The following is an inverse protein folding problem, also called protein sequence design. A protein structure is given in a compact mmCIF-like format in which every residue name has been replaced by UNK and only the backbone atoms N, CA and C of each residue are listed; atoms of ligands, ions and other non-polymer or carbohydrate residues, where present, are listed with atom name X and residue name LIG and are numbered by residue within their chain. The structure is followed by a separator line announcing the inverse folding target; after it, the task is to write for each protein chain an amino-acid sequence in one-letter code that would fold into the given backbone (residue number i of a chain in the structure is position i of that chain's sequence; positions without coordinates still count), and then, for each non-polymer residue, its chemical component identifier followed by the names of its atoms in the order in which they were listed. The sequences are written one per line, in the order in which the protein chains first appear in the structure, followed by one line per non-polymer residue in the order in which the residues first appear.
data_IF_649721050440
#
_entry.id   IF_649721050440
#
_cell.length_a   1.000
_cell.length_b   1.000
_cell.length_c   1.000
_cell.angle_alpha   90.00
_cell.angle_beta   90.00
_cell.angle_gamma   90.00
#
_symmetry.space_group_name_H-M   'P 1'
#
loop_
_entity.id
_entity.type
_entity.pdbx_description
1 polymer ?
#
# COMPACT_ATOMS: atom_id res chain seq x y z
N UNK A 1 -16.71 -16.85 -18.10
CA UNK A 1 -15.45 -16.79 -16.98
C UNK A 1 -14.36 -15.83 -17.54
N UNK A 2 -13.35 -16.47 -18.90
CA UNK A 2 -12.40 -15.33 -19.31
C UNK A 2 -12.45 -14.18 -19.20
N UNK A 3 -13.65 -13.23 -19.05
CA UNK A 3 -13.63 -11.75 -18.94
C UNK A 3 -13.29 -11.33 -17.80
N UNK A 4 -14.38 -12.38 -16.29
CA UNK A 4 -13.20 -11.54 -15.29
C UNK A 4 -12.47 -11.42 -14.79
N UNK A 5 -11.23 -13.01 -15.13
CA UNK A 5 -10.32 -13.06 -15.02
C UNK A 5 -9.38 -11.88 -15.52
N UNK A 6 -9.72 -11.33 -16.95
CA UNK A 6 -9.07 -10.47 -17.75
C UNK A 6 -9.15 -9.18 -16.84
N UNK A 7 -10.22 -8.80 -16.57
CA UNK A 7 -10.52 -7.48 -15.80
C UNK A 7 -9.77 -7.70 -14.38
N UNK A 8 -9.80 -8.55 -13.57
CA UNK A 8 -9.03 -8.43 -12.42
C UNK A 8 -7.65 -8.24 -12.70
N UNK A 9 -6.93 -9.12 -13.57
CA UNK A 9 -5.63 -8.79 -13.89
C UNK A 9 -4.87 -7.48 -14.58
N UNK A 10 -5.93 -6.82 -15.14
CA UNK A 10 -5.89 -5.52 -15.83
C UNK A 10 -6.02 -4.23 -14.26
N UNK A 11 -6.73 -4.63 -13.48
CA UNK A 11 -7.11 -3.56 -12.08
C UNK A 11 -5.79 -4.15 -11.15
N UNK A 12 -5.51 -5.38 -11.39
CA UNK A 12 -4.04 -5.26 -10.27
C UNK A 12 -2.27 -4.59 -11.19
N UNK A 13 -2.35 -4.90 -12.60
CA UNK A 13 -1.82 -3.98 -13.34
C UNK A 13 -1.49 -2.64 -13.03
N UNK A 14 -2.50 -1.89 -13.42
CA UNK A 14 -3.39 -1.03 -13.17
C UNK A 14 -2.44 -0.14 -11.72
N UNK A 15 -3.05 -1.12 -10.54
CA UNK A 15 -2.77 -0.60 -9.44
C UNK A 15 -1.19 -0.99 -9.17
N UNK A 16 -0.56 -2.00 -9.43
CA UNK A 16 0.89 -1.67 -9.53
C UNK A 16 1.42 -0.24 -10.23
N UNK A 17 1.15 -0.25 -11.59
CA UNK A 17 1.71 0.96 -12.36
C UNK A 17 1.72 2.13 -11.24
N UNK A 18 -0.01 2.23 -10.59
CA UNK A 18 0.05 3.45 -10.06
C UNK A 18 0.74 3.62 -8.57
N UNK A 19 1.19 2.12 -8.07
CA UNK A 19 2.05 2.46 -6.97
C UNK A 19 3.74 2.61 -7.45
N UNK A 20 4.28 1.77 -8.44
CA UNK A 20 5.79 2.28 -8.91
C UNK A 20 5.75 4.21 -9.39
N UNK A 21 4.64 4.43 -10.12
CA UNK A 21 4.82 5.97 -9.81
C UNK A 21 4.45 7.00 -8.99
N UNK A 22 3.57 6.77 -7.88
CA UNK A 22 3.58 7.79 -6.94
C UNK A 22 5.22 7.27 -6.14
N UNK A 23 5.67 6.19 -5.89
CA UNK A 23 6.56 5.89 -5.30
C UNK A 23 7.83 6.89 -6.03
N UNK A 24 8.08 6.75 -7.31
CA UNK A 24 9.02 7.19 -8.03
C UNK A 24 9.03 8.76 -7.80
N UNK A 25 7.58 9.35 -7.61
CA UNK A 25 7.66 10.88 -7.20
C UNK A 25 7.85 11.01 -6.47
N UNK A 26 7.54 10.43 -5.17
CA UNK A 26 7.92 10.54 -3.60
C UNK A 26 9.36 10.54 -3.53
N UNK A 27 10.56 9.79 -4.26
CA UNK A 27 11.40 9.74 -4.29
C UNK A 27 12.08 11.16 -5.09
N UNK A 28 11.94 11.76 -6.08
CA UNK A 28 11.73 13.10 -6.71
C UNK A 28 11.60 14.38 -5.89
N UNK A 29 10.84 13.99 -5.44
CA UNK A 29 10.21 15.80 -4.45
C UNK A 29 11.25 15.47 -3.05
N UNK A 30 11.93 14.16 -2.97
CA UNK A 30 13.30 14.26 -1.89
C UNK A 30 12.42 14.03 -0.81
N UNK A 31 11.12 12.93 -0.71
CA UNK A 31 10.33 12.54 0.62
C UNK A 31 10.45 11.04 0.55
N UNK A 32 12.12 10.90 1.06
CA UNK A 32 12.89 9.58 1.12
C UNK A 32 11.48 8.91 2.70
N UNK A 33 11.00 9.19 3.25
CA UNK A 33 10.43 8.79 4.03
C UNK A 33 9.19 8.43 4.16
N UNK A 34 8.48 9.68 3.17
CA UNK A 34 6.98 9.83 3.12
C UNK A 34 6.60 9.13 1.88
N UNK A 35 6.23 7.86 1.55
CA UNK A 35 5.63 7.36 0.36
C UNK A 35 3.96 7.13 0.15
N UNK A 36 3.56 8.09 -0.90
CA UNK A 36 2.33 8.43 -1.74
C UNK A 36 1.59 7.41 -1.98
N UNK A 37 2.69 6.29 -2.52
CA UNK A 37 2.21 4.86 -2.66
C UNK A 37 1.43 3.95 -1.72
N UNK A 38 1.47 4.80 -0.22
CA UNK A 38 1.23 3.66 0.84
C UNK A 38 -0.36 4.45 0.72
N UNK A 39 -0.84 5.67 0.21
CA UNK A 39 -2.62 5.78 0.21
C UNK A 39 -3.15 5.06 -0.84
N UNK A 40 -2.38 4.17 -1.71
CA UNK A 40 -2.87 2.65 -2.36
C UNK A 40 -3.08 1.89 -1.41
N UNK A 41 -3.07 1.75 0.04
CA UNK A 41 -2.96 0.59 0.42
C UNK A 41 -4.59 0.49 1.25
N UNK A 42 -5.38 1.52 0.86
CA UNK A 42 -6.85 1.40 1.37
C UNK A 42 -7.37 0.27 0.27
N UNK A 43 -6.67 0.60 -1.13
CA UNK A 43 -7.44 -0.26 -2.11
C UNK A 43 -8.20 -1.39 -1.93
N UNK A 44 -7.06 -2.65 -1.23
CA UNK A 44 -7.55 -3.64 -0.40
C UNK A 44 -8.58 -4.10 -0.16
N UNK A 45 -9.14 -2.94 0.60
CA UNK A 45 -10.82 -2.71 1.08
C UNK A 45 -11.65 -2.80 0.40
N UNK A 46 -11.56 -2.29 -0.85
CA UNK A 46 -12.42 -2.23 -2.38
C UNK A 46 -11.95 -3.37 -3.04
N UNK A 47 -11.18 -3.63 -3.52
CA UNK A 47 -10.92 -5.04 -4.48
C UNK A 47 -9.64 -6.22 -3.97
N UNK A 48 -10.04 -7.31 -4.46
CA UNK A 48 -9.35 -7.97 -4.05
C UNK A 48 -7.89 -8.18 -5.25
N UNK A 49 -7.78 -7.27 -6.26
CA UNK A 49 -7.02 -6.97 -7.75
C UNK A 49 -5.94 -5.82 -6.81
N UNK A 50 -5.98 -5.44 -5.11
CA UNK A 50 -5.70 -4.27 -5.03
C UNK A 50 -4.23 -5.24 -4.39
N UNK A 51 -4.82 -6.43 -3.48
CA UNK A 51 -3.41 -7.29 -2.80
C UNK A 51 -2.30 -7.73 -4.21
N UNK A 52 -2.24 -8.46 -5.16
CA UNK A 52 -1.54 -8.72 -6.14
C UNK A 52 -0.83 -7.44 -6.66
N UNK A 53 -1.48 -6.30 -6.54
CA UNK A 53 -1.65 -5.65 -7.26
C UNK A 53 -0.01 -4.57 -6.74
N UNK A 54 -0.81 -4.08 -5.64
CA UNK A 54 0.56 -3.57 -4.54
C UNK A 54 1.63 -4.03 -4.29
N UNK A 55 1.57 -5.45 -4.06
CA UNK A 55 2.65 -6.61 -4.39
C UNK A 55 4.07 -6.28 -5.12
N UNK A 56 2.95 -6.69 -6.40
CA UNK A 56 3.95 -5.89 -7.77
C UNK A 56 4.53 -5.03 -7.61
N UNK A 57 3.47 -4.06 -7.22
CA UNK A 57 3.68 -2.60 -7.44
C UNK A 57 5.05 -1.82 -6.27
N UNK A 58 4.97 -2.56 -5.03
CA UNK A 58 6.25 -2.52 -4.32
C UNK A 58 7.51 -3.11 -4.72
N UNK A 59 7.43 -4.25 -5.48
CA UNK A 59 8.12 -5.21 -5.76
C UNK A 59 9.50 -4.08 -7.46
N UNK A 60 8.32 -3.76 -7.82
CA UNK A 60 8.88 -3.26 -9.07
C UNK A 60 9.22 -1.88 -8.77
N UNK A 61 8.74 -1.10 -7.73
CA UNK A 61 8.92 0.31 -7.19
C UNK A 61 10.36 0.25 -6.87
N UNK A 62 10.71 -1.07 -5.62
CA UNK A 62 11.70 -0.56 -4.91
C UNK A 62 13.03 -1.41 -6.02
N UNK A 63 12.69 -2.36 -6.66
CA UNK A 63 13.77 -2.21 -8.12
C UNK A 63 14.29 -1.61 -8.46
N UNK A 64 13.74 -0.82 -9.14
CA UNK A 64 13.52 0.89 -9.76
C UNK A 64 13.98 1.44 -9.51
N UNK A 65 14.00 1.76 -7.75
CA UNK A 65 14.53 3.05 -7.08
C UNK A 65 16.08 2.33 -6.75
N UNK A 66 16.39 1.31 -7.06
CA UNK A 66 17.57 0.57 -6.20
C UNK A 66 17.51 0.16 -5.09
N UNK A 67 16.58 0.00 -4.53
CA UNK A 67 16.64 -0.55 -2.59
C UNK A 67 17.57 -1.70 -2.84
N UNK A 68 18.35 -1.93 -1.46
CA UNK A 68 18.85 -3.39 -1.50
C UNK A 68 18.02 -4.23 -1.77
N UNK A 69 18.39 -5.64 -1.79
CA UNK A 69 17.71 -6.75 -2.10
C UNK A 69 16.74 -7.12 -0.73
N UNK A 70 16.93 -7.10 0.11
CA UNK A 70 16.53 -6.98 1.48
C UNK A 70 14.91 -6.17 1.81
N UNK A 71 15.08 -4.87 1.09
CA UNK A 71 14.15 -4.12 1.07
C UNK A 71 13.35 -4.64 0.17
N UNK A 72 13.32 -4.67 -1.01
CA UNK A 72 12.63 -5.49 -2.25
C UNK A 72 12.21 -6.68 -1.42
N UNK A 73 12.70 -7.57 -0.85
CA UNK A 73 11.56 -8.88 -0.12
C UNK A 73 10.83 -8.95 1.03
N UNK A 74 11.67 -8.00 1.87
CA UNK A 74 11.25 -7.73 3.03
C UNK A 74 9.78 -6.77 3.23
N UNK A 75 10.16 -5.80 2.71
CA UNK A 75 9.44 -4.34 2.32
C UNK A 75 8.35 -5.15 1.33
N UNK A 76 8.53 -5.54 0.00
CA UNK A 76 7.22 -5.90 -0.14
C UNK A 76 6.51 -7.60 0.40
N UNK A 77 7.03 -7.92 1.06
CA UNK A 77 6.28 -8.95 2.35
C UNK A 77 5.15 -8.38 3.19
N UNK A 78 5.78 -7.43 3.91
CA UNK A 78 5.08 -6.71 4.55
C UNK A 78 3.76 -6.12 3.76
N UNK A 79 4.30 -5.52 2.87
CA UNK A 79 2.79 -5.11 1.79
C UNK A 79 1.65 -5.84 1.48
N UNK A 80 2.31 -6.86 1.45
CA UNK A 80 1.89 -7.95 1.27
C UNK A 80 0.63 -8.77 2.31
N UNK A 81 1.54 -8.91 3.39
CA UNK A 81 0.85 -9.15 4.46
C UNK A 81 -0.40 -8.10 4.87
N UNK A 82 0.23 -6.90 4.75
CA UNK A 82 -0.65 -5.75 4.99
C UNK A 82 -2.01 -5.48 4.35
N UNK A 83 -1.99 -5.76 2.96
CA UNK A 83 -2.78 -5.98 2.24
C UNK A 83 -3.97 -6.67 2.11
N UNK A 84 -3.64 -8.12 2.43
CA UNK A 84 -4.06 -8.78 2.79
C UNK A 84 -5.18 -9.25 3.77
N UNK A 85 -4.57 -8.45 4.90
CA UNK A 85 -4.94 -8.37 6.19
C UNK A 85 -6.18 -7.07 6.02
N UNK A 86 -5.76 -6.01 5.41
CA UNK A 86 -6.83 -4.77 5.01
C UNK A 86 -7.91 -5.37 4.18
N UNK A 87 -7.84 -6.65 3.27
CA UNK A 87 -8.51 -7.27 2.57
C UNK A 87 -9.52 -8.51 3.57
N UNK A 88 -8.95 -8.94 4.59
CA UNK A 88 -10.00 -9.24 5.38
C UNK A 88 -10.48 -9.06 6.51
N UNK A 89 -10.48 -7.47 6.44
CA UNK A 89 -11.19 -6.24 7.22
C UNK A 89 -12.21 -5.90 6.28
N UNK A 90 -12.14 -5.79 5.30
CA UNK A 90 -13.27 -5.03 4.16
C UNK A 90 -14.62 -4.97 4.95
N UNK A 91 -15.09 -6.86 5.43
CA UNK A 91 -16.73 -6.50 6.07
C UNK A 91 -16.91 -5.69 7.15
N UNK A 92 -15.60 -5.26 8.19
CA UNK A 92 -15.76 -4.51 9.06
C UNK A 92 -15.56 -2.96 9.52
N UNK A 93 -14.88 -2.45 9.18
CA UNK A 93 -15.13 -0.92 9.11
C UNK A 93 -13.68 -0.11 8.22
N UNK A 94 -13.94 0.56 7.25
CA UNK A 94 -13.16 1.32 6.70
C UNK A 94 -11.78 2.05 7.07
N UNK A 95 -11.94 2.49 8.75
CA UNK A 95 -10.62 3.02 9.58
C UNK A 95 -9.90 2.18 9.83
N UNK A 96 -10.15 0.68 9.71
CA UNK A 96 -9.32 -0.72 10.24
C UNK A 96 -8.23 -0.73 8.88
N UNK A 97 -8.60 -0.41 7.81
CA UNK A 97 -7.82 -0.98 6.70
C UNK A 97 -6.69 -0.22 6.04
N UNK A 98 -6.28 0.76 6.44
CA UNK A 98 -4.95 1.28 6.78
C UNK A 98 -3.86 0.88 7.89
N UNK A 99 -4.37 0.07 9.12
CA UNK A 99 -3.87 0.10 10.23
C UNK A 99 -2.42 -1.45 9.87
N UNK A 100 -3.19 -2.32 8.98
CA UNK A 100 -2.61 -3.28 8.78
C UNK A 100 -0.69 -3.14 8.31
N UNK A 101 -1.06 -2.33 7.15
CA UNK A 101 -0.17 -1.81 6.40
C UNK A 101 1.10 -1.25 7.55
N UNK A 102 0.13 0.11 8.09
CA UNK A 102 1.14 0.63 9.00
C UNK A 102 1.87 0.02 9.81
N UNK A 103 1.74 -0.64 10.76
CA UNK A 103 2.24 -1.70 11.79
C UNK A 103 3.04 -2.41 10.57
N UNK A 104 2.75 -3.24 9.57
CA UNK A 104 3.73 -4.37 9.17
C UNK A 104 4.96 -3.31 8.73
N UNK A 105 4.87 -1.88 7.75
CA UNK A 105 5.92 -1.18 7.84
C UNK A 105 6.52 -0.66 8.86
N UNK A 106 5.84 -0.07 9.96
CA UNK A 106 6.80 0.58 11.11
C UNK A 106 7.44 -0.83 11.82
N UNK A 107 7.00 -1.86 11.87
CA UNK A 107 7.86 -3.10 12.20
C UNK A 107 8.98 -3.71 10.95
N UNK A 108 8.83 -3.89 10.00
CA UNK A 108 9.55 -4.18 9.12
C UNK A 108 10.59 -3.24 8.28
N UNK A 109 10.29 -1.96 8.29
CA UNK A 109 11.27 -0.97 8.04
C UNK A 109 12.20 -0.97 8.72
N UNK A 110 12.35 0.07 9.57
CA UNK A 110 13.34 0.11 10.99
C UNK A 110 14.00 -1.14 11.04
N UNK A 111 13.60 -2.16 10.97
CA UNK A 111 14.33 -3.66 11.35
C UNK A 111 15.27 -3.86 9.68
N UNK A 112 14.90 -3.33 8.59
CA UNK A 112 15.22 -3.65 7.58
C UNK A 112 16.93 -2.50 7.84
N UNK A 113 16.41 -1.69 8.09
CA UNK A 113 17.35 -0.34 8.41
C UNK A 113 18.55 -0.21 9.36
N UNK A 114 18.30 -1.13 10.38
CA UNK A 114 19.14 -1.47 11.43
C UNK A 114 19.37 -2.85 10.88
N UNK A 115 19.54 -3.27 10.03
CA UNK A 115 20.19 -4.91 9.76
C UNK A 115 21.18 -4.43 8.68
N UNK A 116 20.87 -3.75 7.55
CA UNK A 116 21.49 -3.55 6.20
C UNK A 116 21.85 -2.43 6.18
N UNK A 117 21.80 -1.18 6.68
CA UNK A 117 22.02 -0.15 6.97
C UNK A 117 23.07 -0.11 8.58
N UNK A 118 24.10 -0.33 8.55
CA UNK A 118 24.44 -0.18 9.96
C UNK A 118 25.16 1.25 10.49
N UNK A 119 24.91 1.88 9.71
CA UNK A 119 25.60 3.65 10.43
C UNK A 119 24.01 4.20 10.63
N UNK A 120 23.73 3.33 11.14
CA UNK A 120 21.95 4.17 12.31
C UNK A 120 22.13 3.55 13.30
N UNK A 121 23.18 3.77 14.43
CA UNK A 121 23.42 3.35 15.40
C UNK A 121 22.71 3.85 16.64
N UNK A 122 21.94 5.58 16.50
CA UNK A 122 21.98 6.17 17.26
C UNK A 122 20.59 6.38 18.10
N UNK A 123 19.94 5.68 17.21
CA UNK A 123 18.38 6.28 17.61
C UNK A 123 16.99 5.54 17.57
N UNK A 124 17.15 3.81 17.61
CA UNK A 124 16.36 3.35 16.75
C UNK A 124 14.90 3.57 17.43
N UNK A 125 14.69 4.04 18.91
CA UNK A 125 13.43 4.59 19.05
C UNK A 125 12.47 5.39 18.28
N UNK A 126 13.54 6.75 17.92
CA UNK A 126 13.11 8.20 17.23
C UNK A 126 12.86 7.31 15.73
N UNK A 127 13.46 6.81 15.38
CA UNK A 127 13.28 6.15 13.67
C UNK A 127 12.32 5.14 13.65
N UNK A 128 11.52 4.29 14.41
CA UNK A 128 10.27 4.05 14.39
C UNK A 128 9.26 4.90 15.08
N UNK A 129 9.41 5.58 15.43
CA UNK A 129 8.51 6.89 15.82
C UNK A 129 8.60 7.78 14.50
N UNK A 130 9.51 8.42 13.84
CA UNK A 130 9.28 8.77 12.32
C UNK A 130 8.44 8.14 11.62
N UNK A 131 9.17 6.63 11.22
CA UNK A 131 8.76 6.10 10.32
C UNK A 131 6.89 5.81 10.44
N UNK A 132 6.51 5.41 11.85
CA UNK A 132 5.04 5.03 12.27
C UNK A 132 4.72 6.31 12.28
N UNK A 133 5.31 8.11 12.45
CA UNK A 133 4.60 9.35 11.76
C UNK A 133 4.33 9.03 10.18
N UNK A 134 5.63 9.05 9.81
CA UNK A 134 5.41 9.15 7.96
C UNK A 134 4.24 8.01 7.47
N UNK A 135 4.17 6.62 8.06
CA UNK A 135 2.82 5.92 6.96
C UNK A 135 1.77 6.51 8.37
N UNK A 136 1.57 7.04 9.50
CA UNK A 136 0.32 7.83 9.81
C UNK A 136 -0.30 8.76 8.45
N UNK A 137 0.63 9.62 8.69
CA UNK A 137 0.40 10.46 7.69
C UNK A 137 -0.05 9.99 5.90
N UNK A 138 0.79 9.60 5.61
CA UNK A 138 0.77 8.63 4.39
C UNK A 138 -0.69 7.98 3.78
N UNK A 139 -0.92 6.88 4.89
CA UNK A 139 -1.59 6.12 4.41
C UNK A 139 -2.84 6.17 5.76
N UNK A 140 -2.81 6.96 6.62
CA UNK A 140 -3.71 8.09 7.36
C UNK A 140 -4.64 8.88 6.41
N UNK A 141 -3.69 9.88 6.48
CA UNK A 141 -4.60 11.27 6.00
C UNK A 141 -4.95 11.01 4.47
N UNK A 142 -4.05 10.72 3.90
CA UNK A 142 -4.20 10.14 2.50
C UNK A 142 -5.70 9.33 2.41
N UNK A 143 -5.86 8.46 2.77
CA UNK A 143 -6.83 7.59 2.41
C UNK A 143 -8.05 8.29 3.61
N UNK A 144 -7.73 9.08 3.99
CA UNK A 144 -9.25 9.41 4.63
C UNK A 144 -9.72 10.63 3.90
N UNK A 145 -8.61 10.71 3.00
CA UNK A 145 -8.96 12.03 1.93
C UNK A 145 -9.81 11.21 1.04
N UNK A 146 -9.19 10.36 1.01
CA UNK A 146 -9.97 9.63 -0.01
C UNK A 146 -11.47 8.88 0.11
N UNK A 147 -11.15 8.51 1.13
CA UNK A 147 -12.55 8.06 1.96
C UNK A 147 -13.77 8.85 1.71
N UNK A 148 -13.66 10.24 2.18
CA UNK A 148 -14.35 11.34 2.63
C UNK A 148 -15.03 12.34 0.95
N UNK A 149 -13.91 12.21 0.03
CA UNK A 149 -14.59 12.09 -1.28
C UNK A 149 -15.45 11.21 -1.86
N UNK A 150 -15.12 9.87 -1.50
CA UNK A 150 -15.93 9.38 -2.25
C UNK A 150 -17.13 8.73 -1.56
N UNK A 151 -17.03 8.87 -0.32
CA UNK A 151 -18.57 9.39 0.54
C UNK A 151 -19.34 10.52 0.15
N UNK A 152 -18.76 11.74 -0.04
CA UNK A 152 -19.91 12.83 -0.78
C UNK A 152 -20.06 12.72 -2.17
N UNK A 153 -19.52 11.96 -3.04
CA UNK A 153 -20.05 12.14 -4.43
C UNK A 153 -20.21 10.70 -4.86
N UNK A 154 -21.44 10.89 -4.84
CA UNK A 154 -22.34 9.47 -5.51
C UNK A 154 -21.78 8.78 -6.62
N UNK A 155 -21.26 9.45 -7.87
CA UNK A 155 -20.52 8.52 -8.96
C UNK A 155 -19.65 7.94 -8.46
N UNK A 156 -19.10 8.11 -7.25
CA UNK A 156 -17.49 6.78 -7.22
C UNK A 156 -17.99 6.36 -6.19
N UNK A 157 -19.04 5.96 -5.45
CA UNK A 157 -19.75 5.29 -4.84
C UNK A 157 -20.04 4.03 -5.54
N UNK A 158 -20.65 4.35 -6.84
CA UNK A 158 -20.98 3.74 -8.23
C UNK A 158 -20.02 3.11 -8.57
N UNK A 159 -18.82 4.01 -9.10
CA UNK A 159 -17.83 3.48 -9.54
C UNK A 159 -17.18 1.89 -8.41
N UNK A 160 -16.86 2.20 -7.34
CA UNK A 160 -16.36 1.30 -6.39
C UNK A 160 -17.59 -0.19 -6.26
N UNK A 161 -18.74 0.36 -6.05
CA UNK A 161 -19.79 -1.03 -6.16
C UNK A 161 -19.36 -1.72 -7.44
N UNK A 162 -19.31 -1.46 -8.20
CA UNK A 162 -19.10 -2.02 -9.65
C UNK A 162 -17.68 -2.52 -10.00
N UNK A 163 -16.52 -1.68 -9.07
CA UNK A 163 -15.22 -2.26 -8.76
C UNK A 163 -14.85 -3.95 -7.65
N UNK A 164 -16.14 -3.63 -7.15
CA UNK A 164 -16.24 -4.41 -5.96
C UNK A 164 -16.84 -5.52 -6.36
N UNK A 165 -17.91 -5.32 -7.82
CA UNK A 165 -18.99 -6.27 -8.36
C UNK A 165 -18.22 -7.13 -9.00
N UNK A 166 -17.18 -6.41 -9.70
CA UNK A 166 -16.06 -7.04 -10.78
C UNK A 166 -14.86 -8.06 -10.28
N UNK A 167 -14.57 -7.60 -8.88
CA UNK A 167 -13.60 -8.31 -8.54
C UNK A 167 -13.81 -9.50 -6.81
N UNK A 168 -15.01 -9.78 -7.18
CA UNK A 168 -15.12 -10.64 -6.44
C UNK A 168 -14.46 -11.88 -7.25
N UNK A 169 -13.58 -13.02 -6.25
CA UNK A 169 -13.35 -14.18 -7.17
C UNK A 169 -14.71 -14.99 -6.68
N UNK A 170 -14.78 -15.73 -7.99
CA UNK A 170 -16.11 -16.94 -7.74
C UNK A 170 -15.05 -18.34 -7.50
N UNK A 171 -15.39 -18.66 -6.38
CA UNK A 171 -15.32 -19.65 -5.38
C UNK A 171 -16.65 -20.48 -6.03
#
# INVERSE_FOLDING_TARGET
MKKKTTLYLVQAALIAAMYVALTYLSNMAGLWEVRFSEALCILPYFTGAAVPGLTVGCVLANILTGCPLWDVVFGSLATLIGAYIARLLHKKSWWLAPWPNIIANTIAVPLILRYVYTDVSSTYPALVGLIFASEVVSAGLLXXXXMCCCARSSPIRSCFAALESAGKPVL
#
